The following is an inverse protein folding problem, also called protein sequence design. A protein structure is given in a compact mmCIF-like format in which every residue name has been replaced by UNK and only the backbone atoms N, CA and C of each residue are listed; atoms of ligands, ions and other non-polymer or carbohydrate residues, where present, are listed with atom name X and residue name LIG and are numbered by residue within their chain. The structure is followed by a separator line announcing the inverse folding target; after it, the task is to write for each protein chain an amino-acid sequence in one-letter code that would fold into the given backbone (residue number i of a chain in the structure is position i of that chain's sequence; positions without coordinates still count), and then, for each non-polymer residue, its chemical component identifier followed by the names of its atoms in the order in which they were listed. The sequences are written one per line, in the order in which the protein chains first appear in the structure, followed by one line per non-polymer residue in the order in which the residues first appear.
data_IF_841997815303
#
_entry.id   IF_841997815303
#
_cell.length_a   1.000
_cell.length_b   1.000
_cell.length_c   1.000
_cell.angle_alpha   90.00
_cell.angle_beta   90.00
_cell.angle_gamma   90.00
#
_symmetry.space_group_name_H-M   'P 1'
#
loop_
_entity.id
_entity.type
_entity.pdbx_description
1 polymer ?
#
# COMPACT_ATOMS: atom_id res chain seq x y z
N UNK A 1 17.78 -47.82 -102.78
CA UNK A 1 17.66 -46.66 -103.14
C UNK A 1 17.74 -45.85 -100.96
N UNK A 2 18.72 -44.96 -100.77
CA UNK A 2 18.58 -44.10 -100.00
C UNK A 2 17.27 -43.50 -99.11
N UNK A 3 17.44 -43.81 -97.83
CA UNK A 3 18.42 -42.75 -96.62
C UNK A 3 18.13 -43.32 -95.23
N UNK A 4 19.23 -43.17 -94.52
CA UNK A 4 19.77 -42.52 -93.00
C UNK A 4 19.25 -41.89 -91.75
N UNK A 5 19.04 -42.51 -90.62
CA UNK A 5 20.01 -41.68 -89.73
C UNK A 5 19.62 -41.96 -88.04
N UNK A 6 20.87 -42.33 -87.31
CA UNK A 6 20.94 -42.65 -86.12
C UNK A 6 19.73 -41.45 -84.99
N UNK A 7 19.50 -41.80 -84.11
CA UNK A 7 19.89 -41.31 -82.54
C UNK A 7 19.32 -42.58 -81.39
N UNK A 8 20.30 -41.85 -80.33
CA UNK A 8 20.18 -42.53 -79.42
C UNK A 8 19.48 -43.00 -78.24
N UNK A 9 19.18 -43.62 -77.02
CA UNK A 9 18.79 -43.93 -75.81
C UNK A 9 17.22 -43.64 -75.23
N UNK A 10 16.77 -44.70 -74.60
CA UNK A 10 16.66 -44.19 -73.00
C UNK A 10 16.02 -45.21 -72.45
N UNK A 11 16.81 -45.73 -71.51
CA UNK A 11 16.01 -46.53 -70.51
C UNK A 11 15.19 -45.99 -69.50
N UNK A 12 14.02 -47.27 -69.38
CA UNK A 12 12.64 -46.91 -68.41
C UNK A 12 12.27 -47.74 -67.86
N UNK A 13 12.71 -48.37 -66.89
CA UNK A 13 12.68 -49.19 -66.02
C UNK A 13 12.14 -48.57 -64.06
N UNK A 14 11.68 -48.67 -63.40
CA UNK A 14 11.69 -48.03 -61.69
C UNK A 14 10.53 -46.80 -62.08
N UNK A 15 9.82 -46.81 -61.58
CA UNK A 15 9.25 -47.36 -60.79
C UNK A 15 8.92 -45.92 -59.36
N UNK A 16 7.98 -45.89 -59.54
CA UNK A 16 7.83 -45.21 -58.47
C UNK A 16 7.69 -45.40 -56.72
N UNK A 17 8.96 -44.99 -55.95
CA UNK A 17 8.91 -44.96 -54.36
C UNK A 17 8.73 -43.64 -53.96
N UNK A 18 7.41 -43.91 -53.63
CA UNK A 18 6.99 -42.06 -52.94
C UNK A 18 7.34 -42.72 -51.53
N UNK A 19 8.66 -41.75 -51.12
CA UNK A 19 9.18 -41.78 -49.25
C UNK A 19 8.04 -40.95 -49.19
N UNK A 20 7.76 -41.01 -47.73
CA UNK A 20 7.06 -39.82 -46.60
C UNK A 20 8.37 -38.54 -46.64
N UNK A 21 7.29 -37.89 -46.87
CA UNK A 21 8.58 -36.36 -47.11
C UNK A 21 8.59 -36.32 -45.58
N UNK A 22 10.03 -36.31 -45.81
CA UNK A 22 10.73 -35.72 -44.30
C UNK A 22 10.55 -34.50 -43.98
N UNK A 23 10.59 -34.01 -42.42
CA UNK A 23 10.49 -32.44 -42.48
C UNK A 23 11.80 -31.88 -42.39
N UNK A 24 11.58 -30.69 -43.22
CA UNK A 24 12.82 -30.25 -43.73
C UNK A 24 12.80 -28.68 -42.96
N UNK A 25 11.93 -28.33 -41.91
CA UNK A 25 11.85 -27.41 -41.32
C UNK A 25 12.56 -27.47 -39.46
N UNK A 26 13.17 -26.43 -39.13
CA UNK A 26 13.61 -26.45 -37.33
C UNK A 26 12.38 -26.09 -36.75
N UNK A 27 12.04 -26.16 -35.70
CA UNK A 27 11.15 -25.52 -34.37
C UNK A 27 11.80 -24.54 -34.01
N UNK A 28 11.59 -23.72 -33.86
CA UNK A 28 11.81 -22.67 -32.68
C UNK A 28 10.93 -22.75 -31.06
N UNK A 29 11.68 -23.55 -30.70
CA UNK A 29 11.21 -23.91 -28.97
C UNK A 29 11.26 -22.21 -28.20
N UNK A 30 12.26 -21.39 -28.32
CA UNK A 30 11.98 -20.17 -27.75
C UNK A 30 11.02 -19.16 -28.29
N UNK A 31 10.35 -19.33 -29.61
CA UNK A 31 9.18 -18.60 -30.06
C UNK A 31 8.02 -19.73 -29.36
N UNK A 32 8.22 -20.57 -29.36
CA UNK A 32 6.35 -21.48 -28.62
C UNK A 32 6.41 -22.23 -30.08
N UNK A 33 6.97 -22.45 -31.18
CA UNK A 33 6.97 -23.22 -32.37
C UNK A 33 7.34 -24.12 -31.74
N UNK A 34 6.08 -25.33 -31.97
CA UNK A 34 6.53 -27.10 -31.37
C UNK A 34 5.99 -28.02 -32.76
N UNK A 35 6.74 -28.82 -32.07
CA UNK A 35 6.26 -29.75 -33.63
C UNK A 35 5.28 -30.56 -32.96
N UNK A 36 3.93 -30.67 -34.29
CA UNK A 36 2.78 -31.26 -34.34
C UNK A 36 3.57 -32.97 -33.96
N UNK A 37 2.51 -33.72 -33.24
CA UNK A 37 2.84 -34.87 -33.03
C UNK A 37 2.88 -35.56 -34.52
N UNK A 38 2.25 -35.17 -35.84
CA UNK A 38 2.44 -36.07 -37.19
C UNK A 38 3.98 -35.90 -37.46
N UNK A 39 4.29 -34.27 -37.23
CA UNK A 39 5.48 -33.82 -37.47
C UNK A 39 7.05 -34.47 -36.94
N UNK A 40 6.73 -34.57 -35.59
CA UNK A 40 7.57 -35.40 -35.04
C UNK A 40 7.94 -36.66 -34.94
N UNK A 41 6.78 -37.97 -35.50
CA UNK A 41 6.88 -39.08 -36.26
C UNK A 41 7.60 -39.03 -37.36
N UNK A 42 7.99 -38.20 -37.74
CA UNK A 42 8.59 -38.28 -39.13
C UNK A 42 10.16 -37.23 -39.13
N UNK A 43 10.84 -37.31 -37.84
CA UNK A 43 11.82 -36.42 -37.63
C UNK A 43 12.70 -37.59 -37.19
N UNK A 44 14.15 -37.55 -37.72
CA UNK A 44 15.11 -38.81 -37.25
C UNK A 44 15.60 -38.81 -35.99
N UNK A 45 16.54 -39.66 -35.68
CA UNK A 45 16.78 -39.72 -34.52
C UNK A 45 17.76 -38.55 -34.10
N UNK A 46 18.58 -38.15 -34.51
CA UNK A 46 19.28 -36.84 -34.20
C UNK A 46 18.43 -35.40 -33.98
N UNK A 47 17.52 -35.35 -35.34
CA UNK A 47 16.32 -34.57 -35.28
C UNK A 47 15.37 -34.89 -33.67
N UNK A 48 15.25 -35.66 -33.28
CA UNK A 48 14.54 -35.70 -31.84
C UNK A 48 15.71 -35.14 -30.64
N UNK A 49 16.61 -36.14 -30.81
CA UNK A 49 17.58 -35.72 -29.71
C UNK A 49 17.86 -33.90 -29.70
N UNK A 50 18.17 -33.40 -30.98
CA UNK A 50 18.43 -31.99 -30.98
C UNK A 50 17.40 -31.49 -30.40
N UNK A 51 15.81 -31.78 -30.69
CA UNK A 51 14.77 -31.24 -30.20
C UNK A 51 14.60 -31.39 -28.98
N UNK A 52 14.80 -32.10 -27.99
CA UNK A 52 14.79 -32.63 -26.73
C UNK A 52 15.78 -32.01 -26.00
N UNK A 53 17.20 -31.67 -26.37
CA UNK A 53 18.01 -30.48 -25.97
C UNK A 53 17.32 -29.56 -26.26
N UNK A 54 16.97 -28.46 -27.07
CA UNK A 54 16.21 -27.48 -27.20
C UNK A 54 15.00 -27.24 -26.19
N UNK A 55 14.12 -28.33 -25.79
CA UNK A 55 13.29 -27.93 -25.28
C UNK A 55 13.83 -28.28 -23.66
N UNK A 56 14.83 -28.80 -23.74
CA UNK A 56 15.02 -28.90 -21.63
C UNK A 56 15.61 -27.39 -21.79
N UNK A 57 16.84 -27.28 -22.55
CA UNK A 57 17.38 -25.31 -21.98
C UNK A 57 16.49 -24.41 -22.12
N UNK A 58 15.44 -25.06 -22.62
CA UNK A 58 14.01 -23.55 -22.60
C UNK A 58 13.57 -24.08 -21.54
N UNK A 59 13.14 -25.55 -20.90
CA UNK A 59 12.67 -25.66 -20.06
C UNK A 59 13.44 -24.91 -18.60
N UNK A 60 14.82 -25.37 -18.49
CA UNK A 60 15.76 -24.54 -17.79
C UNK A 60 15.79 -22.95 -17.70
N UNK A 61 15.63 -22.52 -18.66
CA UNK A 61 15.53 -20.82 -18.97
C UNK A 61 14.13 -20.27 -18.28
N UNK A 62 13.04 -21.33 -18.84
CA UNK A 62 11.72 -20.80 -17.98
C UNK A 62 11.85 -20.73 -16.32
N UNK A 63 12.43 -22.05 -16.13
CA UNK A 63 12.90 -21.80 -14.33
C UNK A 63 13.12 -20.96 -13.63
N UNK A 64 14.96 -20.54 -14.00
CA UNK A 64 15.00 -19.50 -14.49
C UNK A 64 14.96 -18.00 -13.97
N UNK A 65 13.83 -17.85 -14.93
CA UNK A 65 13.33 -16.61 -15.56
C UNK A 65 12.17 -16.83 -14.25
N UNK A 66 11.44 -18.04 -13.75
CA UNK A 66 10.15 -17.81 -13.02
C UNK A 66 11.34 -17.31 -11.44
N UNK A 67 11.87 -18.21 -11.29
CA UNK A 67 12.68 -18.07 -10.10
C UNK A 67 13.52 -17.20 -9.72
N UNK A 68 14.06 -16.21 -10.74
CA UNK A 68 14.18 -14.91 -10.73
C UNK A 68 13.20 -13.78 -10.61
N UNK A 69 11.74 -14.13 -11.48
CA UNK A 69 10.34 -13.28 -11.13
C UNK A 69 9.95 -13.21 -10.05
N UNK A 70 9.75 -14.42 -9.17
CA UNK A 70 9.22 -15.16 -7.57
C UNK A 70 10.25 -14.09 -7.01
N UNK A 71 11.63 -13.85 -6.59
CA UNK A 71 12.89 -13.66 -5.97
C UNK A 71 12.50 -12.32 -5.76
N UNK A 72 11.92 -11.41 -7.15
CA UNK A 72 11.55 -9.95 -7.63
C UNK A 72 10.56 -9.43 -7.05
N UNK A 73 9.14 -10.29 -6.70
CA UNK A 73 8.04 -9.82 -6.39
C UNK A 73 7.52 -10.01 -4.93
N UNK A 74 8.47 -10.45 -4.14
CA UNK A 74 8.18 -11.71 -3.08
C UNK A 74 8.58 -11.97 -1.84
N UNK A 75 9.73 -10.79 -1.47
CA UNK A 75 9.96 -10.69 -0.18
C UNK A 75 9.74 -9.36 0.56
N UNK A 76 11.07 -8.62 0.04
CA UNK A 76 11.27 -7.59 0.27
C UNK A 76 10.15 -6.20 0.92
N UNK A 77 8.96 -6.17 -0.72
CA UNK A 77 7.91 -5.18 -0.45
C UNK A 77 7.09 -5.96 0.63
N UNK A 78 6.90 -7.32 0.78
CA UNK A 78 5.71 -7.90 2.12
C UNK A 78 6.79 -7.24 3.18
N UNK A 79 7.79 -7.35 3.50
CA UNK A 79 8.55 -7.06 4.75
C UNK A 79 8.70 -5.77 5.31
N UNK A 80 8.90 -4.50 4.24
CA UNK A 80 8.64 -3.36 4.12
C UNK A 80 7.21 -3.38 4.28
N UNK A 81 5.89 -3.35 3.80
CA UNK A 81 5.09 -3.22 4.42
C UNK A 81 4.42 -4.00 5.62
N UNK A 82 4.87 -5.06 6.22
CA UNK A 82 4.81 -5.72 7.60
C UNK A 82 5.25 -4.53 8.46
N UNK A 83 6.92 -3.76 8.00
CA UNK A 83 7.02 -3.27 8.85
C UNK A 83 6.44 -1.72 9.37
N UNK A 84 5.88 -1.28 8.09
CA UNK A 84 4.99 0.20 7.98
C UNK A 84 3.99 -0.28 8.74
N UNK A 85 3.59 -1.29 8.83
CA UNK A 85 2.03 -1.71 9.70
C UNK A 85 2.43 -2.06 11.26
N UNK A 86 3.24 -2.44 11.29
CA UNK A 86 4.10 -2.28 12.74
C UNK A 86 4.01 -1.04 13.24
N UNK A 87 4.46 -0.19 12.16
CA UNK A 87 5.06 1.17 12.73
C UNK A 87 3.39 2.31 12.88
N UNK A 88 2.87 1.93 12.13
CA UNK A 88 1.43 2.62 11.73
C UNK A 88 0.13 2.24 13.09
N UNK A 89 0.90 0.93 13.33
CA UNK A 89 -0.08 0.30 14.84
C UNK A 89 0.20 0.97 16.05
N UNK A 90 1.94 1.12 16.24
CA UNK A 90 2.04 1.82 17.34
C UNK A 90 2.13 3.81 17.49
N UNK A 91 2.36 3.87 15.70
CA UNK A 91 1.51 5.31 15.99
C UNK A 91 0.12 5.37 16.44
N UNK A 92 -0.76 4.64 15.76
CA UNK A 92 -2.06 4.66 16.39
C UNK A 92 -2.45 4.50 17.57
N UNK A 93 -1.27 3.60 18.28
CA UNK A 93 -1.55 3.57 19.95
C UNK A 93 -1.21 4.66 20.70
N UNK A 94 0.00 5.27 19.83
CA UNK A 94 0.30 6.98 20.69
C UNK A 94 -0.84 7.82 20.61
N UNK A 95 -1.21 7.49 19.13
CA UNK A 95 -2.40 8.97 18.99
C UNK A 95 -3.71 9.02 20.21
N UNK A 96 -3.92 7.16 19.94
CA UNK A 96 -5.02 7.05 20.85
C UNK A 96 -5.12 7.42 22.71
N UNK A 97 -3.61 7.77 23.12
CA UNK A 97 -2.95 7.79 24.27
C UNK A 97 -3.19 9.47 24.45
N UNK A 98 -3.22 10.06 23.23
CA UNK A 98 -3.15 11.83 22.62
C UNK A 98 -4.02 12.04 23.40
N UNK A 99 -5.10 11.19 22.50
CA UNK A 99 -6.78 11.71 22.57
C UNK A 99 -7.56 11.49 23.80
N UNK A 100 -6.74 10.25 24.81
CA UNK A 100 -7.73 10.58 25.96
C UNK A 100 -7.04 11.44 26.99
N UNK A 101 -5.92 11.47 26.68
CA UNK A 101 -5.14 12.66 27.65
C UNK A 101 -5.86 14.01 27.47
N UNK A 102 -6.34 14.44 25.82
CA UNK A 102 -6.91 16.01 25.82
C UNK A 102 -8.40 15.92 26.07
N UNK A 103 -8.81 14.83 25.81
CA UNK A 103 -10.55 14.33 26.84
C UNK A 103 -10.62 14.95 27.84
N UNK A 104 -9.45 13.99 28.99
CA UNK A 104 -9.71 14.52 30.46
C UNK A 104 -9.06 15.94 30.81
N UNK A 105 -8.10 16.50 29.74
CA UNK A 105 -8.48 18.22 29.93
C UNK A 105 -9.51 19.08 29.41
N UNK A 106 -10.03 18.60 28.85
CA UNK A 106 -11.67 18.96 28.23
C UNK A 106 -12.79 18.58 29.46
N UNK A 107 -12.51 17.70 29.51
CA UNK A 107 -13.74 17.49 30.48
C UNK A 107 -13.30 18.30 32.21
N UNK A 108 -11.99 18.45 32.44
CA UNK A 108 -11.91 19.46 33.60
C UNK A 108 -12.04 20.94 33.17
N UNK A 109 -11.99 21.44 32.28
CA UNK A 109 -12.28 22.49 31.68
C UNK A 109 -13.83 22.73 31.80
N UNK A 110 -14.20 21.70 31.25
CA UNK A 110 -15.91 21.87 31.43
C UNK A 110 -16.17 21.63 32.79
N UNK A 111 -15.78 21.40 33.68
CA UNK A 111 -16.60 20.93 34.57
C UNK A 111 -15.87 22.34 35.55
N UNK A 112 -15.16 23.19 35.43
CA UNK A 112 -15.10 23.99 36.07
C UNK A 112 -15.86 25.54 36.11
N UNK A 113 -16.98 26.17 37.09
CA UNK A 113 -17.66 26.79 36.96
C UNK A 113 -17.85 28.15 35.78
N UNK A 114 -18.48 27.92 35.32
CA UNK A 114 -19.10 29.60 34.32
C UNK A 114 -19.40 30.94 35.28
N UNK A 115 -20.35 30.07 36.28
CA UNK A 115 -20.60 31.14 37.71
C UNK A 115 -20.49 31.33 38.59
N UNK A 116 -20.05 32.42 39.42
CA UNK A 116 -19.54 32.14 40.80
C UNK A 116 -20.68 33.27 41.53
N UNK A 117 -21.39 32.67 42.91
CA UNK A 117 -21.55 33.56 43.81
C UNK A 117 -20.87 33.77 44.57
N UNK A 118 -21.26 35.10 44.98
CA UNK A 118 -20.55 35.81 45.92
C UNK A 118 -20.76 35.72 47.43
N UNK A 119 -19.71 34.99 47.87
CA UNK A 119 -20.00 34.66 49.64
C UNK A 119 -19.28 36.03 50.65
N UNK A 120 -19.87 36.16 51.61
CA UNK A 120 -19.49 37.19 52.83
C UNK A 120 -17.62 37.45 52.55
N UNK A 121 -17.48 38.60 52.40
CA UNK A 121 -15.94 38.51 52.74
C UNK A 121 -14.99 38.06 51.50
N UNK A 122 -15.85 38.10 50.20
CA UNK A 122 -14.88 37.70 49.29
C UNK A 122 -15.25 39.14 48.56
N UNK A 123 -13.75 39.10 47.39
CA UNK A 123 -13.35 40.43 46.86
C UNK A 123 -12.73 39.80 45.28
N UNK A 124 -13.22 40.72 44.47
CA UNK A 124 -13.22 40.09 43.24
C UNK A 124 -11.37 39.27 43.11
N UNK A 125 -10.20 39.90 43.83
CA UNK A 125 -8.94 39.57 43.76
C UNK A 125 -8.75 37.92 44.42
N UNK A 126 -9.62 38.01 45.28
CA UNK A 126 -10.22 36.50 45.98
C UNK A 126 -10.54 35.66 45.41
N UNK A 127 -11.75 36.08 44.43
CA UNK A 127 -12.68 35.14 43.82
C UNK A 127 -11.55 34.40 42.74
N UNK A 128 -10.83 35.28 41.74
CA UNK A 128 -10.13 34.82 40.95
C UNK A 128 -9.03 33.85 41.07
N UNK A 129 -8.40 34.30 42.53
CA UNK A 129 -7.47 33.17 42.91
C UNK A 129 -7.58 31.77 43.70
N UNK A 130 -9.03 31.51 43.08
CA UNK A 130 -9.47 29.90 43.72
C UNK A 130 -9.10 29.35 42.13
N UNK A 131 -8.52 28.21 42.78
CA UNK A 131 -8.18 27.00 41.63
C UNK A 131 -9.08 27.07 40.57
N UNK A 132 -10.73 27.05 41.15
CA UNK A 132 -11.69 26.15 39.80
C UNK A 132 -12.12 28.03 39.47
N UNK A 133 -11.16 28.76 39.56
CA UNK A 133 -12.02 29.92 38.67
C UNK A 133 -10.73 30.17 37.71
N UNK A 134 -9.70 30.90 38.41
CA UNK A 134 -8.30 30.75 37.47
C UNK A 134 -6.70 30.31 37.72
N UNK A 135 -7.13 30.15 39.46
CA UNK A 135 -5.84 29.95 39.89
C UNK A 135 -4.69 31.18 39.85
N UNK A 136 -4.99 32.33 39.45
CA UNK A 136 -4.53 33.49 39.48
C UNK A 136 -4.71 34.89 39.73
N UNK A 137 -4.61 35.60 40.97
CA UNK A 137 -5.60 36.38 41.97
C UNK A 137 -5.61 37.86 40.48
N UNK A 138 -3.94 37.91 39.47
CA UNK A 138 -4.06 38.96 38.89
C UNK A 138 -5.49 39.25 37.74
N UNK A 139 -6.38 37.87 37.38
CA UNK A 139 -7.15 37.90 36.34
C UNK A 139 -8.62 38.60 37.09
N UNK A 140 -8.59 38.92 38.09
CA UNK A 140 -9.87 39.65 38.81
C UNK A 140 -10.38 40.70 37.79
N UNK A 141 -9.68 41.40 36.85
CA UNK A 141 -9.87 42.66 36.28
C UNK A 141 -11.16 42.14 34.76
N UNK A 142 -11.10 40.61 34.61
CA UNK A 142 -11.57 40.08 33.44
C UNK A 142 -13.10 39.41 34.30
N UNK A 143 -13.09 39.90 35.34
CA UNK A 143 -14.80 39.34 36.24
C UNK A 143 -15.25 40.58 36.45
N UNK A 144 -14.54 41.77 36.91
CA UNK A 144 -15.23 43.06 36.34
C UNK A 144 -15.76 43.27 34.96
N UNK A 145 -14.61 43.16 33.83
CA UNK A 145 -14.97 43.22 32.73
C UNK A 145 -16.18 43.09 31.93
N UNK A 146 -16.45 41.58 32.32
CA UNK A 146 -17.48 40.44 32.19
C UNK A 146 -18.92 40.97 32.93
N UNK A 147 -18.69 41.50 33.92
CA UNK A 147 -19.97 41.73 35.00
C UNK A 147 -19.90 43.60 34.94
N UNK A 148 -19.31 44.05 34.16
CA UNK A 148 -19.67 46.15 34.71
C UNK A 148 -21.00 46.42 34.76
N UNK A 149 -22.03 45.47 34.14
CA UNK A 149 -23.50 45.75 34.33
C UNK A 149 -24.30 45.49 35.86
N UNK A 150 -23.05 44.87 36.39
CA UNK A 150 -23.41 44.41 37.90
C UNK A 150 -22.88 45.25 38.58
N UNK A 151 -21.59 45.36 38.40
CA UNK A 151 -20.15 45.98 39.32
C UNK A 151 -20.18 47.31 38.89
N UNK A 152 -21.00 48.34 40.27
CA UNK A 152 -20.53 49.68 39.60
C UNK A 152 -19.20 50.42 40.32
N UNK A 153 -19.04 49.77 41.07
CA UNK A 153 -17.21 49.70 41.43
C UNK A 153 -16.78 48.65 41.64
N UNK A 154 -15.11 48.18 41.16
CA UNK A 154 -14.80 47.27 41.76
C UNK A 154 -14.51 46.42 43.14
N UNK A 155 -14.69 47.64 43.55
CA UNK A 155 -14.34 47.49 45.39
C UNK A 155 -15.54 46.80 46.49
N UNK A 156 -16.57 47.29 45.71
CA UNK A 156 -17.84 46.62 46.26
C UNK A 156 -18.88 45.80 45.46
N UNK A 157 -18.36 44.40 46.09
CA UNK A 157 -19.24 43.37 45.52
C UNK A 157 -20.05 42.98 46.98
N UNK A 158 -21.06 42.44 46.33
CA UNK A 158 -21.93 42.40 47.83
C UNK A 158 -22.27 40.90 47.27
N UNK A 159 -22.63 40.53 49.06
CA UNK A 159 -23.11 38.38 48.74
C UNK A 159 -24.27 38.22 47.21
N UNK A 160 -24.47 36.77 47.28
CA UNK A 160 -25.30 36.15 46.43
C UNK A 160 -25.30 36.89 45.13
N UNK A 161 -24.14 38.06 44.32
CA UNK A 161 -24.59 38.16 43.49
C UNK A 161 -23.83 37.01 42.65
N UNK A 162 -24.41 37.20 41.20
CA UNK A 162 -23.56 35.91 40.54
C UNK A 162 -22.65 36.27 39.26
N UNK A 163 -21.60 36.34 39.25
CA UNK A 163 -21.02 36.74 38.23
C UNK A 163 -20.53 35.54 37.39
N UNK A 164 -20.48 35.85 35.75
CA UNK A 164 -19.51 35.12 35.09
C UNK A 164 -18.47 34.98 34.78
N UNK A 165 -18.04 34.07 34.69
CA UNK A 165 -16.63 33.45 34.58
C UNK A 165 -16.17 33.63 33.50
N UNK A 166 -15.32 34.48 32.52
CA UNK A 166 -15.66 33.97 31.36
C UNK A 166 -13.70 33.01 31.29
N UNK A 167 -13.59 32.45 30.35
CA UNK A 167 -12.42 31.31 30.09
C UNK A 167 -12.17 31.38 28.73
#
# INVERSE_FOLDING_TARGET
MLLAALALLTLGLLGTSGCSKKVTRQADVTAGDYYTEEEYNKLSDTQRAKYCDDLSAELDRLNAATAQAQSEASGADIDRLKSDLAQLKSQQAAQAGKLDQLREQIAYFESLPKNYRVLRGDCLWNISKKEQIYANPWLWPRIYEANKDQIHDPDLIYPDQVFDIPR
#
